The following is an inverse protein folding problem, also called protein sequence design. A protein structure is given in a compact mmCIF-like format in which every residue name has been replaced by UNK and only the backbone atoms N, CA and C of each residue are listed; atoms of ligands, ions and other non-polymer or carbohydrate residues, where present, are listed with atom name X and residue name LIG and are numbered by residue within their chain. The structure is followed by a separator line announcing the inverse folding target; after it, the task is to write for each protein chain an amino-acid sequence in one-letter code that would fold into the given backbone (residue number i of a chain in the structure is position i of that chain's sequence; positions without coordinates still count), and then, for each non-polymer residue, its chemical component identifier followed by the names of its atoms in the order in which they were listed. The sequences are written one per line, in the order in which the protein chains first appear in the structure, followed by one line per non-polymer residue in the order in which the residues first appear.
data_IF_077851933470
#
_entry.id   IF_077851933470
#
_cell.length_a   1.000
_cell.length_b   1.000
_cell.length_c   1.000
_cell.angle_alpha   90.00
_cell.angle_beta   90.00
_cell.angle_gamma   90.00
#
_symmetry.space_group_name_H-M   'P 1'
#
loop_
_entity.id
_entity.type
_entity.pdbx_description
1 polymer ?
#
# COMPACT_ATOMS: atom_id res chain seq x y z
N UNK A 1 77.09 -66.84 63.71
CA UNK A 1 76.62 -68.12 63.00
C UNK A 1 74.78 -68.39 63.07
N UNK A 2 74.34 -67.69 62.27
CA UNK A 2 72.59 -68.30 62.36
C UNK A 2 72.71 -68.12 60.59
N UNK A 3 72.01 -69.02 60.20
CA UNK A 3 71.52 -69.16 58.81
C UNK A 3 70.22 -69.81 58.66
N UNK A 4 69.56 -69.50 57.16
CA UNK A 4 68.56 -69.84 56.78
C UNK A 4 67.66 -68.21 55.99
N UNK A 5 67.32 -67.84 54.90
CA UNK A 5 66.81 -68.61 53.89
C UNK A 5 66.28 -68.01 53.25
N UNK A 6 66.26 -68.80 51.71
CA UNK A 6 65.83 -68.32 50.13
C UNK A 6 63.93 -68.16 50.43
N UNK A 7 63.75 -67.52 49.91
CA UNK A 7 62.32 -67.32 49.17
C UNK A 7 61.62 -66.59 47.82
N UNK A 8 60.76 -67.39 47.43
CA UNK A 8 60.58 -67.30 45.65
C UNK A 8 59.27 -66.99 45.73
N UNK A 9 58.93 -65.77 44.31
CA UNK A 9 57.61 -65.82 43.51
C UNK A 9 56.23 -64.86 44.16
N UNK A 10 56.02 -64.39 43.31
CA UNK A 10 54.51 -64.57 42.26
C UNK A 10 53.47 -62.75 42.71
N UNK A 11 53.57 -61.97 41.97
CA UNK A 11 52.75 -61.39 41.18
C UNK A 11 51.12 -60.56 42.56
N UNK A 12 50.65 -59.46 41.86
CA UNK A 12 49.45 -59.02 41.17
C UNK A 12 49.80 -58.06 40.02
N UNK A 13 49.50 -59.00 38.50
CA UNK A 13 48.92 -57.85 37.36
C UNK A 13 47.27 -57.91 37.33
N UNK A 14 46.43 -58.02 38.48
CA UNK A 14 45.26 -58.00 38.67
C UNK A 14 44.71 -55.98 38.34
N UNK A 15 44.88 -55.48 38.90
CA UNK A 15 44.56 -53.70 38.87
C UNK A 15 44.53 -53.31 37.72
N UNK A 16 45.62 -53.39 36.81
CA UNK A 16 45.81 -52.45 35.43
C UNK A 16 44.31 -52.78 34.06
N UNK A 17 43.98 -54.74 34.14
CA UNK A 17 42.69 -54.79 33.50
C UNK A 17 41.57 -54.47 33.94
N UNK A 18 41.12 -54.19 34.96
CA UNK A 18 40.02 -53.83 35.28
C UNK A 18 40.09 -51.91 34.82
N UNK A 19 41.15 -51.31 35.67
CA UNK A 19 40.91 -49.87 34.86
C UNK A 19 40.11 -49.50 33.38
N UNK A 20 41.37 -50.39 32.46
CA UNK A 20 41.64 -50.32 30.73
C UNK A 20 39.90 -50.63 30.47
N UNK A 21 38.91 -51.03 31.16
CA UNK A 21 37.60 -51.92 30.81
C UNK A 21 36.91 -50.84 30.84
N UNK A 22 36.93 -50.13 32.18
CA UNK A 22 36.32 -49.11 32.71
C UNK A 22 36.32 -47.52 31.75
N UNK A 23 37.44 -47.37 31.29
CA UNK A 23 37.35 -46.77 30.46
C UNK A 23 37.02 -46.61 28.66
N UNK A 24 37.36 -48.02 28.37
CA UNK A 24 36.46 -48.18 27.33
C UNK A 24 34.81 -48.18 27.02
N UNK A 25 34.42 -48.59 28.49
CA UNK A 25 32.64 -48.74 28.10
C UNK A 25 32.01 -47.10 28.65
N UNK A 26 32.78 -46.45 29.08
CA UNK A 26 32.81 -44.72 29.51
C UNK A 26 32.56 -44.46 27.67
N UNK A 27 33.96 -44.60 27.32
CA UNK A 27 33.51 -44.11 25.83
C UNK A 27 32.40 -44.54 24.84
N UNK A 28 32.36 -46.44 24.89
CA UNK A 28 31.08 -46.54 24.46
C UNK A 28 30.21 -45.97 24.72
N UNK A 29 29.65 -45.77 25.92
CA UNK A 29 28.16 -44.84 26.16
C UNK A 29 28.18 -43.79 25.69
N UNK A 30 29.53 -42.87 26.39
CA UNK A 30 29.54 -41.47 25.27
C UNK A 30 28.97 -41.40 23.84
N UNK A 31 30.17 -42.50 23.10
CA UNK A 31 29.45 -42.56 21.73
C UNK A 31 28.00 -42.99 21.25
N UNK A 32 27.50 -43.65 22.05
CA UNK A 32 26.55 -43.96 22.17
C UNK A 32 25.81 -42.79 21.96
N UNK A 33 25.80 -42.24 22.98
CA UNK A 33 24.87 -40.90 23.96
C UNK A 33 25.10 -40.00 22.83
N UNK A 34 26.02 -39.71 21.78
CA UNK A 34 26.11 -38.77 21.14
C UNK A 34 26.01 -39.12 19.86
N UNK A 35 25.66 -39.95 19.44
CA UNK A 35 25.04 -40.97 17.98
C UNK A 35 23.51 -40.59 18.27
N UNK A 36 22.84 -41.13 19.89
CA UNK A 36 21.87 -41.28 19.71
C UNK A 36 21.00 -40.15 19.92
N UNK A 37 21.56 -38.73 20.49
CA UNK A 37 21.29 -37.37 20.04
C UNK A 37 21.55 -36.74 19.20
N UNK A 38 22.47 -37.14 17.86
CA UNK A 38 22.18 -37.12 16.23
C UNK A 38 21.57 -37.20 15.81
N UNK A 39 20.86 -38.61 15.68
CA UNK A 39 19.99 -39.71 15.56
C UNK A 39 18.98 -38.84 15.59
N UNK A 40 18.43 -38.42 17.22
CA UNK A 40 17.14 -37.70 17.44
C UNK A 40 16.89 -36.53 16.90
N UNK A 41 18.36 -35.46 16.56
CA UNK A 41 18.04 -34.33 16.12
C UNK A 41 17.80 -34.92 14.48
N UNK A 42 18.30 -35.54 14.10
CA UNK A 42 17.83 -35.75 12.50
C UNK A 42 16.47 -36.30 12.52
N UNK A 43 15.95 -37.30 13.10
CA UNK A 43 14.56 -37.50 12.96
C UNK A 43 13.58 -36.74 13.34
N UNK A 44 13.92 -35.49 14.05
CA UNK A 44 13.32 -34.49 14.79
C UNK A 44 13.15 -33.57 13.31
N UNK A 45 13.89 -33.32 12.99
CA UNK A 45 14.31 -32.48 11.86
C UNK A 45 13.64 -32.93 10.69
N UNK A 46 13.34 -33.83 10.18
CA UNK A 46 12.93 -35.13 9.21
C UNK A 46 11.02 -34.86 9.70
N UNK A 47 10.77 -34.86 10.65
CA UNK A 47 9.91 -35.12 11.15
C UNK A 47 9.53 -33.72 11.46
N UNK A 48 9.71 -32.12 11.24
CA UNK A 48 9.65 -31.34 11.46
C UNK A 48 9.30 -30.31 9.65
N UNK A 49 10.21 -31.40 8.95
CA UNK A 49 10.27 -30.95 7.08
C UNK A 49 8.56 -31.28 6.82
N UNK A 50 8.29 -32.61 7.42
CA UNK A 50 7.47 -33.41 7.22
C UNK A 50 5.89 -32.85 7.72
N UNK A 51 6.29 -31.73 8.45
CA UNK A 51 4.33 -30.62 8.87
C UNK A 51 4.90 -29.33 8.14
N UNK A 52 5.73 -29.26 7.42
CA UNK A 52 5.64 -28.06 6.24
C UNK A 52 3.33 -28.13 5.73
N UNK A 53 3.06 -27.40 5.83
CA UNK A 53 1.99 -27.56 5.12
C UNK A 53 1.76 -27.63 3.63
N UNK A 54 1.56 -28.19 2.98
CA UNK A 54 1.11 -27.93 1.21
C UNK A 54 0.44 -26.80 1.78
N UNK A 55 1.43 -25.52 1.43
CA UNK A 55 1.01 -24.28 1.11
C UNK A 55 -0.04 -24.55 -0.06
N UNK A 56 -1.37 -24.19 0.00
CA UNK A 56 -2.34 -24.03 -1.05
C UNK A 56 -1.90 -22.24 -1.95
N UNK A 57 -1.03 -22.28 -2.94
CA UNK A 57 -0.98 -20.69 -3.17
C UNK A 57 -2.69 -19.70 -3.00
N UNK A 58 -2.43 -19.35 -1.92
CA UNK A 58 -3.23 -18.38 -1.50
C UNK A 58 -2.89 -17.02 -2.65
N UNK A 59 -4.09 -17.34 -3.62
CA UNK A 59 -4.18 -16.21 -4.59
C UNK A 59 -4.44 -14.71 -4.51
N UNK A 60 -3.94 -13.94 -4.67
CA UNK A 60 -4.85 -12.32 -3.79
C UNK A 60 -5.26 -12.06 -4.65
N UNK A 61 -6.47 -11.32 -4.78
CA UNK A 61 -7.25 -11.21 -5.91
C UNK A 61 -7.23 -9.63 -6.50
N UNK A 62 -6.57 -9.27 -7.49
CA UNK A 62 -6.26 -8.48 -8.22
C UNK A 62 -4.94 -7.80 -8.65
N UNK A 63 -4.08 -9.20 -8.80
CA UNK A 63 -2.33 -9.03 -8.93
C UNK A 63 -2.64 -9.52 -10.96
N UNK A 64 -3.89 -10.56 -10.87
CA UNK A 64 -3.48 -10.99 -12.40
C UNK A 64 -3.73 -9.66 -13.42
N UNK A 65 -3.63 -9.63 -14.62
CA UNK A 65 -3.79 -8.72 -16.03
C UNK A 65 -5.16 -9.50 -16.07
N UNK A 66 -6.10 -8.45 -16.10
CA UNK A 66 -7.21 -8.96 -16.91
C UNK A 66 -7.22 -8.69 -18.86
N UNK A 67 -7.15 -9.64 -19.02
CA UNK A 67 -7.34 -9.36 -20.36
C UNK A 67 -8.72 -9.81 -21.54
N UNK A 68 -9.15 -8.59 -22.28
CA UNK A 68 -10.29 -8.44 -22.81
C UNK A 68 -10.29 -8.53 -24.37
N UNK A 69 -11.35 -9.42 -25.05
CA UNK A 69 -11.45 -9.45 -26.06
C UNK A 69 -12.17 -8.29 -26.87
N UNK A 70 -12.45 -8.30 -28.12
CA UNK A 70 -13.24 -7.14 -28.74
C UNK A 70 -14.59 -7.21 -28.32
N UNK A 71 -15.00 -6.13 -27.75
CA UNK A 71 -16.62 -6.23 -27.34
C UNK A 71 -16.64 -6.88 -25.98
N UNK A 72 -16.21 -6.86 -25.11
CA UNK A 72 -16.53 -7.42 -23.92
C UNK A 72 -16.86 -6.67 -22.60
N UNK A 73 -17.06 -6.36 -21.62
CA UNK A 73 -17.49 -5.52 -20.83
C UNK A 73 -16.74 -5.19 -20.28
N UNK A 74 -16.29 -4.01 -19.83
CA UNK A 74 -15.29 -3.19 -18.96
C UNK A 74 -16.12 -2.80 -17.84
N UNK A 75 -16.17 -3.53 -16.35
CA UNK A 75 -16.93 -3.05 -15.74
C UNK A 75 -16.14 -1.65 -14.85
N UNK A 76 -16.65 -0.60 -14.84
CA UNK A 76 -16.50 0.77 -14.38
C UNK A 76 -17.17 0.06 -12.95
N UNK A 77 -16.32 1.60 -11.79
CA UNK A 77 -16.69 1.13 -10.49
C UNK A 77 -17.01 2.63 -10.11
N UNK A 78 -17.35 2.63 -8.68
CA UNK A 78 -17.46 3.81 -8.10
C UNK A 78 -16.65 3.70 -6.93
N UNK A 79 -15.95 4.51 -5.93
CA UNK A 79 -16.18 4.53 -5.14
C UNK A 79 -16.50 5.91 -4.21
N UNK A 80 -16.17 5.81 -2.88
CA UNK A 80 -16.65 6.89 -1.71
C UNK A 80 -15.85 8.65 -2.41
N UNK A 81 -16.78 9.51 -2.75
CA UNK A 81 -16.06 10.62 -2.81
C UNK A 81 -14.80 11.26 -2.17
N UNK A 82 -14.15 12.12 -2.41
CA UNK A 82 -13.22 13.05 -1.81
C UNK A 82 -13.00 14.22 -1.84
N UNK A 83 -12.88 14.95 -1.20
CA UNK A 83 -12.75 16.24 -1.48
C UNK A 83 -11.71 16.97 -1.10
N UNK A 84 -11.08 18.17 -1.72
CA UNK A 84 -9.98 18.58 -1.60
C UNK A 84 -9.94 19.20 -0.69
N UNK A 85 -10.77 20.02 -0.12
CA UNK A 85 -11.33 20.85 1.39
C UNK A 85 -11.23 20.26 2.71
N UNK A 86 -12.23 19.20 2.50
CA UNK A 86 -12.20 18.28 3.70
C UNK A 86 -11.85 17.14 3.95
N UNK A 87 -11.90 16.31 4.93
CA UNK A 87 -11.35 15.37 5.40
C UNK A 87 -12.10 14.14 5.23
N UNK A 88 -13.13 14.29 5.05
CA UNK A 88 -14.62 13.19 5.29
C UNK A 88 -15.04 12.82 3.91
N UNK A 89 -14.83 11.13 3.66
CA UNK A 89 -15.13 11.01 2.45
C UNK A 89 -16.50 10.83 2.47
N UNK A 90 -16.97 11.11 1.13
CA UNK A 90 -19.10 10.85 1.17
C UNK A 90 -19.20 9.82 0.14
N UNK A 91 -19.99 8.65 0.26
CA UNK A 91 -20.79 7.68 -0.43
C UNK A 91 -21.08 8.24 -1.69
N UNK A 92 -21.03 8.30 -2.78
CA UNK A 92 -21.06 8.10 -4.26
C UNK A 92 -22.91 7.88 -4.46
N UNK A 93 -23.65 7.52 -4.25
CA UNK A 93 -25.32 6.99 -4.09
C UNK A 93 -25.93 8.30 -3.25
N UNK A 94 -25.09 8.88 -2.14
CA UNK A 94 -25.67 10.32 -1.46
C UNK A 94 -26.09 11.22 -2.00
N UNK A 95 -25.12 11.12 -3.07
CA UNK A 95 -25.95 12.60 -3.90
C UNK A 95 -26.86 11.99 -5.29
N UNK A 96 -27.67 12.68 -5.60
CA UNK A 96 -28.43 12.71 -7.12
C UNK A 96 -27.88 12.09 -7.82
N UNK A 97 -26.92 11.11 -8.03
CA UNK A 97 -26.07 10.84 -9.44
C UNK A 97 -27.20 9.33 -10.00
N UNK A 98 -26.99 8.94 -10.92
CA UNK A 98 -27.89 7.36 -11.51
C UNK A 98 -27.55 6.00 -10.84
N UNK A 99 -28.32 5.56 -10.41
CA UNK A 99 -28.01 3.78 -10.03
C UNK A 99 -28.19 3.12 -10.68
N UNK A 100 -27.99 1.66 -10.91
CA UNK A 100 -27.57 0.55 -11.79
C UNK A 100 -29.23 0.11 -11.73
N UNK A 101 -29.48 -0.28 -12.80
CA UNK A 101 -30.66 -1.09 -12.55
C UNK A 101 -30.47 -2.36 -11.50
N UNK A 102 -31.08 -2.23 -10.25
CA UNK A 102 -31.36 -3.53 -9.26
C UNK A 102 -30.63 -2.97 -7.68
N UNK A 103 -29.93 -1.28 -8.41
CA UNK A 103 -29.33 -0.97 -7.33
C UNK A 103 -28.16 -1.08 -7.27
N UNK A 104 -27.13 -0.71 -6.17
CA UNK A 104 -25.80 -0.25 -6.59
C UNK A 104 -25.25 -1.75 -5.31
N UNK A 105 -24.37 -2.60 -6.62
CA UNK A 105 -23.95 -3.98 -5.36
C UNK A 105 -22.47 -3.70 -5.25
N UNK A 106 -22.23 -4.12 -4.16
CA UNK A 106 -20.89 -4.28 -3.62
C UNK A 106 -19.92 -4.47 -4.39
N UNK A 107 -18.86 -4.08 -4.78
CA UNK A 107 -17.79 -4.40 -5.76
C UNK A 107 -16.35 -5.10 -4.91
N UNK A 108 -16.64 -5.31 -3.55
CA UNK A 108 -15.60 -6.12 -2.76
C UNK A 108 -14.73 -6.94 -3.24
N UNK A 109 -12.81 -6.43 -3.79
CA UNK A 109 -12.23 -7.44 -3.99
C UNK A 109 -10.90 -7.99 -3.09
N UNK A 110 -11.12 -7.34 -2.22
CA UNK A 110 -9.75 -7.66 -0.84
C UNK A 110 -10.44 -7.08 0.29
N UNK A 111 -9.94 -7.89 1.39
CA UNK A 111 -9.94 -7.35 2.72
C UNK A 111 -9.46 -6.03 2.87
N UNK A 112 -8.21 -5.69 2.23
CA UNK A 112 -7.46 -4.18 2.59
C UNK A 112 -8.45 -3.24 2.22
N UNK A 113 -9.18 -3.22 1.26
CA UNK A 113 -10.18 -2.39 1.04
C UNK A 113 -11.21 -2.09 1.85
N UNK A 114 -12.05 -3.13 2.69
CA UNK A 114 -13.16 -3.35 3.23
C UNK A 114 -12.66 -2.40 4.26
N UNK A 115 -11.34 -3.02 5.34
CA UNK A 115 -10.76 -2.20 6.47
C UNK A 115 -10.50 -0.75 5.91
N UNK A 116 -10.36 -0.30 5.24
CA UNK A 116 -9.92 1.26 4.80
C UNK A 116 -11.08 1.50 4.95
N UNK A 117 -12.21 1.22 4.71
CA UNK A 117 -13.66 1.56 4.89
C UNK A 117 -14.01 2.45 3.18
N UNK A 118 -13.33 1.89 2.17
CA UNK A 118 -14.03 2.08 0.88
C UNK A 118 -15.19 1.54 0.45
N UNK A 119 -15.93 2.13 -0.15
CA UNK A 119 -17.44 1.94 -0.42
C UNK A 119 -16.87 1.58 -1.92
N UNK A 120 -16.82 0.69 -2.60
CA UNK A 120 -16.76 0.26 -3.94
C UNK A 120 -17.87 -0.36 -4.69
N UNK A 121 -18.71 0.41 -5.17
CA UNK A 121 -19.94 0.12 -5.70
C UNK A 121 -20.08 0.00 -7.24
N UNK A 122 -20.72 -1.28 -7.91
CA UNK A 122 -21.18 -1.12 -9.65
C UNK A 122 -21.49 0.15 -10.07
N UNK A 123 -21.08 0.49 -11.05
CA UNK A 123 -21.63 1.90 -12.13
C UNK A 123 -23.16 1.37 -12.96
N UNK A 124 -24.06 2.19 -13.41
CA UNK A 124 -24.71 1.75 -14.77
C UNK A 124 -23.83 2.21 -15.82
N UNK A 125 -22.72 2.92 -15.82
CA UNK A 125 -21.76 2.91 -16.74
C UNK A 125 -21.10 1.54 -18.20
N UNK A 126 -21.64 1.45 -18.83
CA UNK A 126 -21.78 0.46 -20.14
C UNK A 126 -20.24 0.64 -21.05
N UNK A 127 -19.17 0.40 -20.70
CA UNK A 127 -18.11 0.14 -21.48
C UNK A 127 -18.26 -0.73 -22.52
N UNK A 128 -17.95 -1.40 -23.41
CA UNK A 128 -17.21 -2.64 -24.41
C UNK A 128 -16.12 -1.81 -24.91
N UNK A 129 -15.07 -3.00 -24.30
CA UNK A 129 -13.81 -3.33 -25.36
C UNK A 129 -13.79 -2.65 -27.19
N UNK A 130 -12.96 -1.57 -27.43
CA UNK A 130 -12.67 -1.51 -28.24
C UNK A 130 -14.26 -0.66 -29.18
N UNK A 131 -15.33 -0.32 -28.48
CA UNK A 131 -16.54 0.28 -29.20
C UNK A 131 -16.36 1.48 -28.38
N UNK A 132 -16.63 2.72 -29.56
CA UNK A 132 -16.67 3.81 -29.21
C UNK A 132 -18.22 4.09 -29.15
N UNK A 133 -18.73 4.70 -28.22
CA UNK A 133 -20.16 5.28 -28.11
C UNK A 133 -20.27 6.88 -27.66
N UNK A 134 -20.92 7.39 -28.42
CA UNK A 134 -21.07 8.90 -28.26
C UNK A 134 -22.16 9.14 -27.50
N UNK A 135 -22.47 10.19 -26.93
CA UNK A 135 -23.73 10.92 -26.55
C UNK A 135 -24.69 9.78 -25.62
N UNK A 136 -24.34 8.78 -24.69
CA UNK A 136 -25.12 7.77 -24.59
C UNK A 136 -25.89 8.65 -23.17
N UNK A 137 -27.15 8.47 -23.40
CA UNK A 137 -27.87 8.89 -22.09
C UNK A 137 -27.71 7.72 -20.94
N UNK A 138 -27.75 8.02 -20.06
CA UNK A 138 -27.50 7.39 -18.26
C UNK A 138 -28.99 6.86 -17.91
N UNK A 139 -29.14 8.84 -17.19
CA UNK A 139 -30.52 8.71 -16.67
C UNK A 139 -30.72 10.48 -16.36
N UNK A 140 -31.41 10.71 -15.75
CA UNK A 140 -32.24 11.93 -15.77
C UNK A 140 -32.55 11.74 -14.30
N UNK A 141 -31.97 13.16 -13.69
CA UNK A 141 -32.56 13.10 -12.28
C UNK A 141 -33.07 14.51 -11.96
N UNK A 142 -33.72 14.72 -11.11
CA UNK A 142 -34.94 15.75 -10.50
C UNK A 142 -34.77 16.41 -9.09
N UNK A 143 -33.70 16.88 -9.03
CA UNK A 143 -33.47 17.18 -7.64
C UNK A 143 -34.26 18.04 -6.52
N UNK A 144 -34.26 17.07 -5.75
CA UNK A 144 -35.49 17.65 -4.44
C UNK A 144 -34.72 18.91 -4.13
N UNK A 145 -35.23 20.00 -3.16
CA UNK A 145 -34.85 21.31 -2.64
C UNK A 145 -33.46 20.39 -1.39
N UNK A 146 -33.59 20.08 -1.24
CA UNK A 146 -32.86 19.03 0.12
C UNK A 146 -31.50 18.12 -1.06
N UNK A 147 -31.79 17.67 -2.06
CA UNK A 147 -31.02 17.39 -2.52
C UNK A 147 -29.99 18.71 -3.59
N UNK A 148 -30.63 19.27 -3.93
CA UNK A 148 -29.95 20.35 -4.56
C UNK A 148 -29.03 21.21 -3.72
N UNK A 149 -29.59 21.12 -2.73
CA UNK A 149 -28.66 21.96 -1.86
C UNK A 149 -27.50 21.12 -1.48
N UNK A 150 -27.71 20.14 -0.75
CA UNK A 150 -26.53 18.80 -0.38
C UNK A 150 -25.49 18.78 -1.71
N UNK A 151 -26.49 18.72 -3.18
CA UNK A 151 -25.15 18.36 -4.30
C UNK A 151 -24.51 20.05 -4.05
N UNK A 152 -25.39 21.39 -3.80
CA UNK A 152 -24.35 22.57 -4.32
C UNK A 152 -23.22 22.72 -2.87
N UNK A 153 -23.51 22.68 -2.14
CA UNK A 153 -22.81 22.11 -0.75
C UNK A 153 -21.60 21.16 -1.15
N UNK A 154 -21.99 20.22 -1.56
CA UNK A 154 -20.58 19.52 -2.29
C UNK A 154 -19.45 19.83 -3.07
N UNK A 155 -20.51 20.27 -4.09
CA UNK A 155 -19.76 21.42 -5.42
C UNK A 155 -18.85 22.36 -4.35
N UNK A 156 -19.36 23.24 -3.76
CA UNK A 156 -18.72 24.42 -3.28
C UNK A 156 -17.33 24.02 -2.25
N UNK A 157 -17.63 22.65 -1.38
CA UNK A 157 -16.45 22.13 -0.76
C UNK A 157 -15.28 21.00 -1.76
N UNK A 158 -15.66 21.12 -3.21
CA UNK A 158 -14.53 20.64 -4.03
C UNK A 158 -14.62 18.85 -3.91
N UNK A 159 -15.56 18.40 -3.84
CA UNK A 159 -15.56 17.20 -3.76
C UNK A 159 -15.40 16.38 -5.37
N UNK A 160 -14.90 15.56 -5.24
CA UNK A 160 -13.87 14.75 -6.41
C UNK A 160 -15.28 13.18 -6.68
N UNK A 161 -15.34 12.74 -7.81
CA UNK A 161 -15.44 11.61 -8.41
C UNK A 161 -14.30 10.71 -8.41
N UNK A 162 -14.10 9.57 -7.45
CA UNK A 162 -13.56 8.56 -7.71
C UNK A 162 -13.98 7.16 -8.50
N UNK A 163 -13.77 7.30 -9.81
CA UNK A 163 -13.96 6.28 -10.44
C UNK A 163 -12.73 5.18 -10.44
N UNK A 164 -12.92 4.03 -10.95
CA UNK A 164 -12.39 3.25 -11.13
C UNK A 164 -12.58 1.80 -12.46
N UNK A 165 -11.45 1.48 -13.00
CA UNK A 165 -11.56 0.36 -14.06
C UNK A 165 -10.24 -0.54 -13.92
N UNK A 166 -10.14 -2.18 -14.06
CA UNK A 166 -9.23 -2.55 -14.08
C UNK A 166 -8.45 -2.48 -12.75
N UNK A 167 -8.73 -1.92 -11.73
CA UNK A 167 -8.25 -1.61 -10.40
C UNK A 167 -7.41 0.03 -10.57
N UNK A 168 -7.39 0.20 -11.79
CA UNK A 168 -7.15 2.10 -11.93
C UNK A 168 -7.77 2.87 -11.02
N UNK A 169 -7.23 4.28 -10.68
CA UNK A 169 -8.25 5.18 -10.41
C UNK A 169 -8.08 5.80 -11.58
N UNK A 170 -9.21 6.68 -11.70
CA UNK A 170 -9.44 7.73 -12.72
C UNK A 170 -8.92 9.20 -13.14
N UNK A 171 -8.26 9.52 -14.03
CA UNK A 171 -7.28 10.96 -14.20
C UNK A 171 -8.67 11.51 -14.65
N UNK A 172 -8.39 13.06 -14.49
CA UNK A 172 -9.28 14.09 -14.65
C UNK A 172 -8.55 14.98 -15.80
N UNK A 173 -9.11 15.06 -17.25
CA UNK A 173 -8.43 15.69 -18.61
C UNK A 173 -9.05 17.06 -18.01
N UNK A 174 -7.86 17.89 -17.68
CA UNK A 174 -7.96 19.79 -17.40
C UNK A 174 -7.61 20.13 -18.98
N UNK A 175 -7.68 21.63 -19.10
CA UNK A 175 -6.94 22.37 -19.73
C UNK A 175 -6.07 22.88 -18.27
N UNK A 176 -4.88 23.07 -19.45
CA UNK A 176 -3.55 23.93 -18.98
C UNK A 176 -3.41 25.36 -19.24
N UNK A 177 -2.39 25.80 -18.57
CA UNK A 177 -2.23 27.49 -18.68
C UNK A 177 -2.02 28.02 -20.44
N UNK A 178 -1.40 27.12 -21.04
CA UNK A 178 -1.50 27.18 -22.82
C UNK A 178 -2.71 26.51 -23.53
N UNK A 179 -3.75 26.07 -22.57
CA UNK A 179 -5.06 25.60 -23.42
C UNK A 179 -5.04 24.33 -23.78
N UNK A 180 -3.78 23.01 -23.65
CA UNK A 180 -3.37 22.35 -23.78
C UNK A 180 -4.27 21.02 -22.87
N UNK A 181 -4.95 20.27 -23.63
CA UNK A 181 -5.50 18.92 -22.65
C UNK A 181 -4.60 18.18 -21.73
N UNK A 182 -4.31 18.20 -20.46
CA UNK A 182 -3.34 17.76 -19.60
C UNK A 182 -4.48 16.70 -18.44
N UNK A 183 -4.13 15.39 -18.72
CA UNK A 183 -3.98 14.30 -17.66
C UNK A 183 -3.64 14.32 -16.51
N UNK A 184 -4.34 14.96 -15.58
CA UNK A 184 -4.31 14.31 -13.90
C UNK A 184 -4.41 13.17 -13.51
N UNK A 185 -3.08 12.94 -12.98
CA UNK A 185 -4.06 11.12 -12.10
C UNK A 185 -3.91 11.25 -10.95
N UNK A 186 -3.92 12.13 -10.40
CA UNK A 186 -4.31 12.76 -8.63
C UNK A 186 -6.01 13.13 -8.54
N UNK A 187 -6.46 12.34 -7.82
CA UNK A 187 -7.87 12.61 -6.89
C UNK A 187 -9.22 12.82 -7.60
N UNK A 188 -8.68 11.77 -9.04
CA UNK A 188 -10.50 11.70 -9.25
C UNK A 188 -10.42 12.85 -10.39
N UNK A 189 -11.85 13.27 -10.88
CA UNK A 189 -12.55 14.41 -11.14
C UNK A 189 -13.35 14.82 -10.56
N UNK A 190 -13.57 16.07 -10.68
CA UNK A 190 -14.61 17.26 -9.80
C UNK A 190 -15.97 17.05 -9.94
N UNK A 191 -16.81 17.09 -8.93
CA UNK A 191 -18.33 16.95 -9.10
C UNK A 191 -19.36 18.09 -10.20
N UNK A 192 -18.77 19.34 -9.76
CA UNK A 192 -19.16 20.07 -10.46
C UNK A 192 -17.99 21.74 -10.31
N UNK A 193 -18.17 23.06 -10.38
CA UNK A 193 -17.77 24.33 -10.21
C UNK A 193 -18.85 25.46 -10.21
N UNK A 194 -18.58 26.29 -9.21
CA UNK A 194 -18.89 27.00 -8.72
C UNK A 194 -18.66 28.33 -8.97
N UNK A 195 -19.05 29.34 -10.14
CA UNK A 195 -19.16 30.44 -10.73
C UNK A 195 -18.78 31.48 -9.85
N UNK A 196 -17.94 32.06 -9.77
CA UNK A 196 -17.59 33.18 -8.54
C UNK A 196 -17.90 34.80 -9.34
N UNK A 197 -18.97 34.62 -10.50
CA UNK A 197 -19.47 35.82 -10.94
C UNK A 197 -20.95 35.88 -10.51
N UNK A 198 -21.84 34.60 -10.55
CA UNK A 198 -23.29 34.48 -10.09
C UNK A 198 -23.37 33.55 -8.92
N UNK A 199 -22.30 33.52 -8.47
CA UNK A 199 -22.23 32.45 -7.09
C UNK A 199 -23.16 31.33 -7.31
N UNK A 200 -23.55 30.48 -8.47
CA UNK A 200 -24.16 29.68 -8.99
C UNK A 200 -23.66 28.16 -9.03
N UNK A 201 -24.08 27.08 -8.83
CA UNK A 201 -22.98 26.40 -8.91
C UNK A 201 -23.30 25.36 -9.94
N UNK A 202 -22.93 24.59 -10.44
CA UNK A 202 -23.07 23.94 -12.41
C UNK A 202 -22.16 22.43 -11.94
N UNK A 203 -23.31 21.38 -11.88
CA UNK A 203 -22.73 19.88 -12.03
C UNK A 203 -21.98 19.89 -13.33
N UNK A 204 -21.14 18.73 -13.26
CA UNK A 204 -20.84 17.67 -14.29
C UNK A 204 -21.58 17.00 -14.55
N UNK A 205 -22.82 16.70 -15.83
CA UNK A 205 -23.32 15.53 -16.08
C UNK A 205 -22.97 14.69 -17.13
N UNK A 206 -21.84 15.54 -17.93
CA UNK A 206 -21.53 15.23 -19.37
C UNK A 206 -19.78 14.36 -18.90
N UNK A 207 -19.58 13.00 -19.05
CA UNK A 207 -18.20 12.27 -18.69
C UNK A 207 -17.57 11.56 -20.30
N UNK A 208 -16.89 12.48 -20.58
CA UNK A 208 -15.66 12.01 -21.28
C UNK A 208 -14.98 10.75 -21.10
N UNK A 209 -15.19 9.66 -21.29
CA UNK A 209 -14.37 8.69 -20.83
C UNK A 209 -13.14 8.16 -21.88
N UNK A 210 -11.98 8.87 -21.53
CA UNK A 210 -10.89 7.90 -22.62
C UNK A 210 -10.58 6.88 -21.76
N UNK A 211 -10.57 5.88 -22.67
CA UNK A 211 -9.73 4.09 -22.23
C UNK A 211 -8.59 3.79 -22.68
N UNK A 212 -7.58 4.00 -22.25
CA UNK A 212 -6.01 4.09 -23.01
C UNK A 212 -5.91 2.64 -22.86
N UNK A 213 -5.74 1.74 -24.23
CA UNK A 213 -5.30 0.06 -24.40
C UNK A 213 -3.87 -0.26 -24.51
N UNK A 214 -3.33 -1.36 -24.48
CA UNK A 214 -2.21 -1.53 -24.95
C UNK A 214 -2.53 -3.37 -25.60
N UNK A 215 -2.09 -3.61 -26.71
CA UNK A 215 -1.76 -4.96 -27.87
C UNK A 215 -0.91 -5.54 -27.48
N UNK A 216 -0.44 -6.20 -26.57
CA UNK A 216 0.87 -7.19 -26.19
C UNK A 216 1.39 -7.36 -27.67
N UNK A 217 0.31 -7.95 -28.80
CA UNK A 217 0.90 -9.30 -30.05
C UNK A 217 -0.48 -8.72 -30.95
N UNK A 218 0.30 -7.96 -31.93
CA UNK A 218 -1.37 -7.88 -33.20
C UNK A 218 -1.86 -9.11 -33.47
N UNK A 219 -0.73 -10.26 -33.06
CA UNK A 219 -1.79 -11.79 -33.79
C UNK A 219 -2.23 -12.53 -32.36
N UNK A 220 -2.90 -11.69 -31.52
CA UNK A 220 -3.36 -12.28 -30.00
C UNK A 220 -4.37 -11.06 -30.01
N UNK A 221 -5.48 -11.80 -30.24
CA UNK A 221 -7.06 -10.88 -29.59
C UNK A 221 -7.05 -10.64 -28.33
N UNK A 222 -6.17 -9.77 -27.47
CA UNK A 222 -6.33 -9.76 -25.93
C UNK A 222 -5.61 -8.01 -25.70
N UNK A 223 -6.40 -7.06 -25.43
CA UNK A 223 -6.24 -5.89 -24.79
C UNK A 223 -6.12 -5.64 -23.74
N UNK A 224 -5.85 -5.21 -22.96
CA UNK A 224 -5.15 -4.92 -21.38
C UNK A 224 -5.11 -3.23 -21.43
N UNK A 225 -6.25 -2.68 -20.14
CA UNK A 225 -6.20 -1.54 -20.31
C UNK A 225 -4.96 -0.95 -19.40
N UNK A 226 -4.60 -0.03 -19.09
CA UNK A 226 -3.40 0.67 -19.09
C UNK A 226 -3.96 1.68 -18.54
N UNK A 227 -4.21 3.02 -18.71
CA UNK A 227 -4.80 4.14 -18.05
C UNK A 227 -6.33 4.65 -18.65
N UNK A 228 -7.05 5.47 -17.86
CA UNK A 228 -8.33 5.80 -18.28
C UNK A 228 -8.11 7.63 -17.49
N UNK A 229 -8.67 8.32 -18.45
CA UNK A 229 -9.04 9.52 -18.58
C UNK A 229 -10.45 10.17 -18.29
N UNK A 230 -11.34 10.99 -17.51
CA UNK A 230 -12.70 11.51 -17.57
C UNK A 230 -12.36 13.54 -17.77
N UNK A 231 -12.81 13.24 -18.97
CA UNK A 231 -13.05 14.79 -18.97
C UNK A 231 -14.59 15.09 -18.57
N UNK A 232 -14.46 15.61 -17.40
CA UNK A 232 -16.06 16.40 -16.99
C UNK A 232 -16.15 17.89 -17.89
N UNK A 233 -17.72 17.68 -18.27
CA UNK A 233 -18.23 18.58 -18.73
C UNK A 233 -19.66 18.85 -18.34
N UNK A 234 -19.88 20.39 -18.26
CA UNK A 234 -21.33 20.66 -17.75
C UNK A 234 -22.30 21.12 -18.91
N UNK A 235 -22.86 20.60 -19.14
CA UNK A 235 -24.33 20.98 -20.15
C UNK A 235 -25.47 20.53 -19.81
N UNK A 236 -26.15 21.55 -19.96
CA UNK A 236 -27.84 22.10 -19.70
C UNK A 236 -28.36 21.18 -21.81
N UNK A 237 -28.44 19.95 -21.18
CA UNK A 237 -29.54 18.73 -21.88
C UNK A 237 -30.20 19.33 -22.66
N UNK A 238 -31.25 19.38 -24.04
CA UNK A 238 -32.21 19.54 -24.71
C UNK A 238 -32.26 18.20 -25.24
N UNK A 239 -33.20 17.67 -25.43
CA UNK A 239 -33.93 16.95 -26.34
C UNK A 239 -34.71 17.24 -27.63
N UNK A 240 -34.35 16.68 -28.74
CA UNK A 240 -34.68 17.06 -29.93
C UNK A 240 -36.19 17.07 -29.97
N UNK A 241 -37.04 18.71 -30.66
CA UNK A 241 -37.96 18.48 -30.77
C UNK A 241 -38.97 18.91 -29.41
N UNK A 242 -38.17 18.87 -28.67
CA UNK A 242 -38.66 19.69 -26.75
C UNK A 242 -39.47 18.80 -25.97
N UNK A 243 -39.15 17.36 -26.36
CA UNK A 243 -39.35 16.37 -25.74
C UNK A 243 -39.12 16.11 -24.36
N UNK A 244 -40.06 15.79 -23.12
CA UNK A 244 -39.72 15.73 -21.81
C UNK A 244 -39.11 14.52 -21.52
N UNK A 245 -38.61 13.88 -21.13
CA UNK A 245 -38.64 12.51 -20.43
C UNK A 245 -39.35 12.54 -19.05
N UNK A 246 -40.10 11.37 -19.37
CA UNK A 246 -40.83 10.98 -17.63
C UNK A 246 -39.91 10.61 -16.86
N UNK A 247 -38.58 10.10 -17.21
CA UNK A 247 -37.77 9.03 -15.59
C UNK A 247 -37.58 7.98 -15.65
N UNK A 248 -38.38 7.26 -16.53
CA UNK A 248 -38.83 5.27 -16.78
C UNK A 248 -38.84 4.89 -18.09
N UNK A 249 -39.26 5.67 -19.38
CA UNK A 249 -39.40 5.26 -20.55
C UNK A 249 -38.40 4.74 -20.78
N UNK A 250 -38.60 3.87 -21.65
CA UNK A 250 -37.21 2.88 -22.34
C UNK A 250 -37.19 4.30 -23.74
N UNK A 251 -38.15 4.61 -24.19
CA UNK A 251 -38.73 5.69 -25.56
C UNK A 251 -37.63 6.74 -25.12
N UNK A 252 -37.51 7.35 -24.15
CA UNK A 252 -36.78 8.67 -23.61
C UNK A 252 -35.09 8.21 -23.65
N UNK A 253 -34.77 6.91 -23.43
CA UNK A 253 -33.16 6.85 -23.57
C UNK A 253 -33.08 6.39 -25.43
N UNK A 254 -34.26 6.26 -26.31
CA UNK A 254 -33.82 6.24 -27.95
C UNK A 254 -34.00 7.81 -28.48
N UNK A 255 -34.15 8.78 -27.75
CA UNK A 255 -34.29 10.05 -28.54
C UNK A 255 -33.34 10.78 -28.41
N UNK A 256 -32.59 11.33 -29.84
CA UNK A 256 -31.90 12.02 -29.77
C UNK A 256 -31.97 13.27 -29.43
N UNK A 257 -30.23 13.20 -28.71
CA UNK A 257 -29.90 15.02 -28.06
C UNK A 257 -29.86 16.04 -29.64
N UNK A 258 -30.24 17.46 -29.15
CA UNK A 258 -29.86 18.62 -29.76
C UNK A 258 -28.36 19.07 -29.36
N UNK A 259 -28.44 18.60 -27.81
CA UNK A 259 -26.80 19.44 -27.41
C UNK A 259 -25.81 18.27 -27.70
N UNK A 260 -26.33 16.93 -27.82
CA UNK A 260 -25.57 15.97 -28.10
C UNK A 260 -25.59 14.71 -29.37
N UNK A 261 -24.85 14.21 -30.20
CA UNK A 261 -25.33 13.71 -31.02
C UNK A 261 -24.90 12.41 -31.06
N UNK A 262 -25.67 11.03 -31.43
CA UNK A 262 -24.35 9.90 -31.48
C UNK A 262 -23.32 9.59 -32.29
N UNK A 263 -23.20 10.51 -32.80
CA UNK A 263 -21.89 10.04 -33.83
C UNK A 263 -20.56 11.39 -33.95
N UNK A 264 -21.25 12.26 -32.64
CA UNK A 264 -20.00 13.45 -33.27
C UNK A 264 -19.37 13.42 -31.28
N UNK A 265 -18.14 13.26 -30.92
CA UNK A 265 -17.91 13.32 -29.44
C UNK A 265 -18.29 14.94 -28.78
N UNK A 266 -18.57 15.07 -28.02
CA UNK A 266 -18.96 16.24 -27.36
C UNK A 266 -17.45 16.70 -27.25
N UNK A 267 -17.44 18.29 -27.74
CA UNK A 267 -16.02 18.74 -27.23
C UNK A 267 -16.22 20.05 -26.68
N UNK A 268 -15.69 20.53 -25.51
CA UNK A 268 -15.92 21.85 -24.72
C UNK A 268 -16.36 23.11 -25.53
N UNK A 269 -16.00 23.19 -26.85
CA UNK A 269 -16.49 24.56 -27.84
C UNK A 269 -17.70 24.28 -28.23
N UNK A 270 -18.45 23.32 -27.69
CA UNK A 270 -19.68 22.69 -28.56
C UNK A 270 -20.61 23.32 -27.02
N UNK A 271 -20.10 23.63 -25.98
CA UNK A 271 -21.24 23.94 -24.91
C UNK A 271 -21.82 24.85 -25.15
N UNK A 272 -23.24 25.23 -24.98
CA UNK A 272 -23.87 26.58 -25.10
C UNK A 272 -24.29 27.41 -24.03
N UNK A 273 -24.33 26.46 -22.71
CA UNK A 273 -25.32 26.69 -21.46
C UNK A 273 -24.39 25.54 -20.57
N UNK A 274 -24.42 26.20 -19.80
CA UNK A 274 -24.11 24.77 -18.32
C UNK A 274 -25.20 24.28 -17.59
N UNK A 275 -24.99 23.23 -16.96
CA UNK A 275 -26.35 22.65 -16.12
C UNK A 275 -26.06 22.98 -14.80
N UNK A 276 -26.99 24.37 -14.61
CA UNK A 276 -27.17 24.92 -13.29
C UNK A 276 -28.03 23.98 -12.44
N UNK A 277 -27.38 23.68 -10.77
CA UNK A 277 -28.09 23.17 -10.17
C UNK A 277 -28.99 23.83 -8.82
N UNK A 278 -30.41 23.23 -9.70
CA UNK A 278 -31.69 24.08 -8.57
C UNK A 278 -32.77 23.25 -8.58
N UNK A 279 -33.46 23.22 -6.96
CA UNK A 279 -34.23 22.28 -7.18
C UNK A 279 -35.10 22.35 -8.45
N UNK A 280 -36.02 21.11 -8.98
CA UNK A 280 -37.02 20.83 -9.89
C UNK A 280 -36.45 21.16 -11.16
N UNK A 281 -35.38 21.31 -11.15
CA UNK A 281 -34.75 21.63 -12.55
C UNK A 281 -34.24 19.90 -13.02
N UNK A 282 -34.40 19.17 -13.78
CA UNK A 282 -33.75 18.22 -14.40
C UNK A 282 -32.34 18.26 -14.85
N UNK A 283 -31.52 17.07 -14.01
CA UNK A 283 -30.28 17.05 -14.82
C UNK A 283 -30.15 15.79 -15.31
N UNK A 284 -29.99 16.12 -16.82
CA UNK A 284 -29.23 14.92 -17.74
C UNK A 284 -27.99 14.27 -17.35
N UNK A 285 -27.61 12.96 -17.00
CA UNK A 285 -26.64 12.20 -17.08
C UNK A 285 -26.52 12.00 -18.64
N UNK A 286 -25.35 12.03 -19.19
CA UNK A 286 -24.71 11.68 -20.31
C UNK A 286 -22.93 11.06 -20.70
N UNK A 287 -23.06 10.58 -21.29
CA UNK A 287 -21.43 9.88 -21.21
C UNK A 287 -20.46 9.64 -22.40
N UNK A 288 -19.65 10.41 -23.27
CA UNK A 288 -19.11 9.22 -24.16
C UNK A 288 -17.76 8.46 -23.56
N UNK A 289 -17.42 7.16 -24.43
CA UNK A 289 -16.49 6.17 -24.23
C UNK A 289 -15.22 6.62 -26.12
N UNK A 290 -14.50 6.79 -25.50
CA UNK A 290 -13.31 6.55 -26.29
C UNK A 290 -12.13 5.72 -26.25
N UNK A 291 -12.09 4.57 -27.18
CA UNK A 291 -10.72 4.07 -27.00
C UNK A 291 -9.31 4.29 -27.67
N UNK A 292 -8.75 4.37 -26.69
CA UNK A 292 -7.14 4.73 -27.52
C UNK A 292 -6.20 3.91 -27.70
N UNK A 293 -5.14 3.61 -28.23
CA UNK A 293 -3.96 2.65 -27.86
C UNK A 293 -3.00 3.60 -27.72
N UNK A 294 -2.07 3.27 -26.64
CA UNK A 294 -0.83 3.70 -25.86
C UNK A 294 -0.07 2.76 -26.28
N UNK A 295 1.20 3.32 -26.17
CA UNK A 295 2.72 2.62 -26.59
C UNK A 295 3.35 2.30 -25.15
N UNK A 296 2.37 2.24 -23.87
CA UNK A 296 2.56 1.94 -22.62
C UNK A 296 2.60 0.47 -22.51
N UNK A 297 3.49 -0.63 -22.16
CA UNK A 297 3.35 -1.72 -21.58
C UNK A 297 2.40 -1.82 -20.22
N UNK A 298 1.67 -2.74 -20.24
CA UNK A 298 0.62 -3.29 -19.31
C UNK A 298 1.32 -2.81 -17.43
N UNK A 299 2.63 -3.82 -17.64
CA UNK A 299 3.56 -3.41 -16.53
C UNK A 299 4.15 -2.42 -16.22
N UNK A 300 4.19 -1.57 -16.95
CA UNK A 300 4.72 -0.39 -16.05
C UNK A 300 3.17 0.61 -16.45
N UNK A 301 2.61 0.26 -16.30
CA UNK A 301 1.10 0.90 -16.31
C UNK A 301 0.69 2.22 -15.15
N UNK A 302 1.53 1.45 -13.81
CA UNK A 302 1.21 2.37 -12.51
C UNK A 302 2.12 3.44 -12.84
N UNK A 303 3.64 3.65 -13.60
CA UNK A 303 4.27 4.49 -13.62
C UNK A 303 3.65 5.76 -13.77
N UNK A 304 2.27 5.55 -15.04
CA UNK A 304 2.04 7.00 -15.39
C UNK A 304 1.40 7.62 -14.03
N UNK A 305 0.35 6.96 -13.32
CA UNK A 305 0.10 7.72 -12.11
C UNK A 305 1.24 7.54 -10.97
N UNK A 306 2.10 7.47 -11.01
CA UNK A 306 2.81 7.59 -9.65
C UNK A 306 4.07 8.41 -9.80
N UNK A 307 4.80 8.56 -11.55
CA UNK A 307 5.64 9.70 -12.14
C UNK A 307 4.81 10.65 -12.27
N UNK A 308 3.60 11.65 -11.38
CA UNK A 308 3.36 13.23 -11.80
C UNK A 308 4.61 13.67 -10.97
N UNK A 309 5.37 13.73 -11.72
CA UNK A 309 7.31 14.69 -12.01
C UNK A 309 6.94 15.46 -12.73
N UNK A 310 5.45 15.55 -13.58
CA UNK A 310 5.96 16.56 -14.38
C UNK A 310 5.07 18.14 -14.06
N UNK A 311 4.13 17.39 -13.09
CA UNK A 311 3.09 18.64 -12.03
C UNK A 311 4.01 19.19 -11.06
N UNK A 312 4.72 19.10 -10.39
CA UNK A 312 4.94 19.33 -9.30
C UNK A 312 6.16 19.01 -9.35
N UNK A 313 7.61 19.43 -9.66
CA UNK A 313 8.63 19.39 -10.04
C UNK A 313 9.08 19.28 -8.55
N UNK A 314 9.81 18.04 -8.31
CA UNK A 314 10.07 17.35 -7.34
C UNK A 314 11.12 18.66 -6.25
N UNK A 315 10.51 19.31 -5.83
CA UNK A 315 11.29 20.43 -4.92
C UNK A 315 11.43 19.23 -3.59
N UNK A 316 12.50 18.34 -3.71
CA UNK A 316 13.18 17.86 -2.74
C UNK A 316 12.90 19.21 -1.67
N UNK A 317 12.14 18.79 -0.28
CA UNK A 317 12.35 19.80 0.87
C UNK A 317 13.44 19.63 1.34
N UNK A 318 14.44 20.17 0.79
CA UNK A 318 16.43 20.20 1.03
C UNK A 318 16.11 21.07 2.33
N UNK A 319 15.10 22.12 2.77
CA UNK A 319 14.94 22.76 4.06
C UNK A 319 14.62 21.18 5.03
N UNK A 320 13.64 20.33 4.75
CA UNK A 320 13.86 19.35 6.15
C UNK A 320 14.99 18.62 5.93
N UNK A 321 15.29 18.46 4.96
CA UNK A 321 16.89 17.06 4.80
C UNK A 321 17.62 18.04 5.65
N UNK A 322 18.27 19.19 5.09
CA UNK A 322 19.07 19.51 6.10
C UNK A 322 18.89 19.72 7.44
N UNK A 323 17.64 20.50 7.75
CA UNK A 323 17.69 19.94 9.50
C UNK A 323 17.20 19.11 10.00
N UNK A 324 17.16 17.82 9.27
CA UNK A 324 17.10 16.34 9.81
C UNK A 324 18.51 15.98 9.85
N UNK A 325 19.45 16.35 9.12
CA UNK A 325 21.14 16.25 9.55
C UNK A 325 21.04 16.62 10.38
N UNK A 326 21.18 18.17 10.36
CA UNK A 326 21.41 19.27 11.15
C UNK A 326 21.14 18.82 13.29
N UNK A 327 20.47 18.46 12.88
CA UNK A 327 19.82 17.94 14.58
C UNK A 327 20.46 16.69 14.52
N UNK A 328 20.51 15.56 13.82
CA UNK A 328 21.78 14.02 14.03
C UNK A 328 23.04 14.38 14.35
N UNK A 329 23.14 15.62 13.55
CA UNK A 329 25.01 16.11 13.77
C UNK A 329 25.45 16.41 15.15
N UNK A 330 23.87 17.22 15.53
CA UNK A 330 24.40 18.30 16.61
C UNK A 330 24.04 17.10 18.09
N UNK A 331 22.88 16.70 18.03
CA UNK A 331 22.72 15.16 18.73
C UNK A 331 23.95 14.42 19.04
N UNK A 332 24.43 14.12 17.92
CA UNK A 332 25.96 13.14 17.76
C UNK A 332 26.96 13.79 18.62
N UNK A 333 26.86 14.87 18.10
CA UNK A 333 28.13 15.76 19.07
C UNK A 333 28.44 16.15 20.07
N UNK A 334 26.57 16.33 20.49
CA UNK A 334 26.34 16.40 22.16
C UNK A 334 27.10 15.14 22.63
N UNK A 335 26.81 13.84 22.10
CA UNK A 335 27.00 12.65 22.89
C UNK A 335 28.28 12.29 22.80
N UNK A 336 29.07 12.70 21.80
CA UNK A 336 30.26 12.01 21.73
C UNK A 336 31.39 13.20 22.96
N UNK A 337 30.69 14.83 23.14
CA UNK A 337 31.22 15.77 23.93
C UNK A 337 31.12 15.32 25.57
N UNK A 338 29.53 14.70 25.60
CA UNK A 338 29.66 13.78 27.00
C UNK A 338 30.24 12.67 27.34
N UNK A 339 30.50 12.18 26.14
CA UNK A 339 31.53 10.44 26.12
C UNK A 339 32.77 11.09 26.34
N UNK A 340 33.25 11.82 25.79
CA UNK A 340 34.84 11.89 25.87
C UNK A 340 35.10 12.76 26.99
N UNK A 341 34.11 14.20 27.63
CA UNK A 341 34.48 14.35 28.72
C UNK A 341 34.30 13.35 30.23
N UNK A 342 33.10 12.15 30.07
CA UNK A 342 33.56 11.47 30.83
C UNK A 342 34.33 10.95 30.65
N UNK A 343 34.65 10.25 29.61
CA UNK A 343 36.48 9.32 29.53
C UNK A 343 37.59 9.58 30.18
N UNK A 344 37.76 11.40 29.12
CA UNK A 344 38.45 12.41 30.12
C UNK A 344 38.63 12.38 31.60
N UNK A 345 37.69 12.20 32.56
CA UNK A 345 37.59 12.18 33.25
C UNK A 345 37.85 10.96 34.63
N UNK A 346 37.55 9.78 33.66
CA UNK A 346 37.53 8.04 34.44
C UNK A 346 39.21 8.39 34.34
N UNK A 347 39.43 8.34 32.88
CA UNK A 347 41.04 8.09 32.46
C UNK A 347 42.08 8.63 33.31
N UNK A 348 41.94 10.50 33.84
CA UNK A 348 42.55 11.11 34.87
C UNK A 348 41.78 10.26 36.24
N UNK A 349 41.54 10.13 36.62
CA UNK A 349 40.59 9.12 38.36
C UNK A 349 41.55 8.14 38.14
N UNK A 350 41.77 7.12 37.00
CA UNK A 350 42.54 6.13 36.95
C UNK A 350 43.72 6.27 36.85
N UNK A 351 44.50 7.54 36.19
CA UNK A 351 46.20 7.96 36.54
C UNK A 351 46.33 8.25 38.29
N UNK A 352 45.67 9.07 38.62
CA UNK A 352 45.60 9.52 39.74
C UNK A 352 45.89 8.24 40.94
N UNK A 353 44.83 7.31 40.79
CA UNK A 353 45.44 5.86 41.30
C UNK A 353 46.58 5.21 41.12
N UNK A 354 47.06 5.43 39.86
CA UNK A 354 48.85 5.22 39.44
C UNK A 354 49.83 5.40 40.74
N UNK A 355 49.60 6.77 41.37
CA UNK A 355 50.36 7.43 41.99
C UNK A 355 50.05 6.95 43.66
N UNK A 356 49.20 6.26 43.69
CA UNK A 356 48.49 5.56 45.49
C UNK A 356 49.28 4.28 45.34
N UNK A 357 49.63 3.72 46.90
CA UNK A 357 50.49 2.68 47.46
C UNK A 357 49.31 1.47 46.98
N UNK A 358 49.86 -0.01 46.87
CA UNK A 358 49.73 -0.86 46.27
C UNK A 358 48.63 -1.56 46.90
N UNK A 359 48.68 -1.10 47.99
CA UNK A 359 46.96 -1.45 49.25
C UNK A 359 45.82 -0.82 48.76
N UNK A 360 46.08 0.94 48.54
CA UNK A 360 45.07 1.88 48.11
C UNK A 360 44.12 1.28 46.59
N UNK A 361 45.20 1.29 46.11
CA UNK A 361 44.91 0.60 44.78
C UNK A 361 44.21 -0.43 44.49
N UNK A 362 43.79 -1.35 45.30
CA UNK A 362 43.26 -2.60 45.38
C UNK A 362 41.83 -2.53 46.02
N UNK A 363 42.29 -1.66 46.64
CA UNK A 363 40.70 -1.69 47.52
C UNK A 363 39.86 -0.31 46.50
N UNK A 364 40.18 0.61 45.60
CA UNK A 364 39.39 1.46 44.75
C UNK A 364 39.17 0.79 43.92
N UNK A 365 39.85 -0.17 43.00
CA UNK A 365 39.55 -0.98 41.94
C UNK A 365 38.82 -2.11 42.12
N UNK A 366 38.79 -2.88 43.43
CA UNK A 366 38.01 -3.75 43.62
C UNK A 366 35.92 -2.94 43.99
N UNK A 367 36.07 -1.36 44.06
CA UNK A 367 34.51 -0.91 44.74
C UNK A 367 34.30 0.09 43.13
N UNK A 368 34.63 0.14 42.16
CA UNK A 368 34.24 1.06 41.04
C UNK A 368 35.21 0.66 39.92
N UNK A 369 33.91 0.70 39.02
CA UNK A 369 35.02 0.60 37.51
C UNK A 369 33.31 -0.25 35.86
N UNK A 370 33.45 0.51 35.25
CA UNK A 370 32.63 -0.30 34.32
C UNK A 370 33.30 -1.28 33.69
N UNK A 371 33.96 -2.15 34.45
CA UNK A 371 35.10 -3.24 33.58
C UNK A 371 34.22 -4.28 34.74
N UNK A 372 33.51 -4.14 36.07
CA UNK A 372 33.22 -4.94 36.78
C UNK A 372 31.51 -5.09 36.00
N UNK A 373 31.05 -4.46 35.78
CA UNK A 373 29.50 -4.18 34.84
C UNK A 373 29.88 -5.15 33.59
N UNK A 374 30.92 -5.28 32.88
CA UNK A 374 30.72 -6.21 31.90
C UNK A 374 30.50 -7.61 31.93
N UNK A 375 30.47 -8.09 33.00
CA UNK A 375 30.00 -9.23 33.61
C UNK A 375 28.21 -9.11 33.82
N UNK A 376 27.73 -8.17 33.73
CA UNK A 376 26.52 -7.61 34.60
C UNK A 376 25.41 -8.16 32.97
N UNK A 377 25.71 -7.38 31.66
CA UNK A 377 25.64 -7.90 30.86
C UNK A 377 24.77 -8.95 30.33
N UNK A 378 25.50 -9.86 30.82
CA UNK A 378 25.03 -11.52 30.47
C UNK A 378 24.71 -12.48 31.99
N UNK A 379 24.19 -11.46 32.95
CA UNK A 379 23.28 -11.70 33.87
C UNK A 379 21.90 -12.21 33.50
N UNK A 380 21.15 -12.89 33.74
CA UNK A 380 19.68 -13.57 33.44
C UNK A 380 18.81 -12.12 34.34
N UNK A 381 17.71 -11.81 34.05
CA UNK A 381 17.04 -10.99 35.32
C UNK A 381 16.29 -11.59 36.28
N UNK A 382 16.73 -11.28 37.52
CA UNK A 382 16.16 -11.90 38.21
C UNK A 382 14.48 -12.03 38.38
N UNK A 383 13.98 -11.07 38.05
CA UNK A 383 12.14 -11.06 37.68
C UNK A 383 11.92 -11.26 36.02
N UNK A 384 11.11 -11.95 36.32
CA UNK A 384 10.34 -11.95 35.02
C UNK A 384 11.49 -12.21 33.46
N UNK A 385 12.59 -13.41 33.84
CA UNK A 385 13.41 -13.60 32.57
C UNK A 385 12.67 -13.83 31.62
N UNK A 386 11.16 -14.90 31.51
CA UNK A 386 10.49 -15.13 30.59
C UNK A 386 10.01 -14.06 29.51
N UNK A 387 9.33 -13.05 30.17
CA UNK A 387 8.95 -12.04 29.82
C UNK A 387 9.57 -11.19 29.16
N UNK A 388 10.73 -11.02 29.75
CA UNK A 388 12.30 -10.20 28.66
C UNK A 388 12.31 -11.08 27.38
N UNK A 389 12.41 -11.47 27.54
CA UNK A 389 12.42 -13.07 26.51
C UNK A 389 11.59 -12.80 25.04
N UNK A 390 10.01 -12.99 25.75
CA UNK A 390 9.02 -12.55 24.77
C UNK A 390 9.06 -11.30 24.29
N UNK A 391 9.13 -10.43 24.99
CA UNK A 391 9.18 -8.86 24.35
C UNK A 391 10.69 -8.43 23.67
N UNK A 392 11.83 -9.22 23.64
CA UNK A 392 13.30 -9.29 22.97
C UNK A 392 12.38 -9.99 21.79
N UNK A 393 11.86 -11.08 21.67
CA UNK A 393 11.65 -12.02 20.77
C UNK A 393 10.66 -11.35 19.51
N UNK A 394 9.92 -10.99 19.95
CA UNK A 394 8.72 -10.01 19.42
C UNK A 394 9.40 -8.83 18.90
N UNK A 395 10.03 -8.05 19.47
CA UNK A 395 11.07 -7.12 18.92
C UNK A 395 11.41 -7.28 18.15
N UNK A 396 12.42 -8.42 17.80
CA UNK A 396 12.92 -8.62 17.11
C UNK A 396 12.39 -9.30 15.78
N UNK A 397 11.14 -9.93 15.99
CA UNK A 397 10.62 -9.99 15.05
C UNK A 397 9.30 -9.18 14.18
N UNK A 398 9.08 -7.95 15.09
CA UNK A 398 8.94 -6.85 14.36
C UNK A 398 9.75 -5.83 13.69
N UNK A 399 10.62 -6.03 14.11
CA UNK A 399 12.17 -5.12 13.23
C UNK A 399 12.50 -5.88 12.05
N UNK A 400 12.50 -7.00 12.06
CA UNK A 400 12.50 -7.70 10.87
C UNK A 400 11.90 -7.83 9.87
N UNK A 401 10.83 -8.29 10.36
CA UNK A 401 9.19 -8.01 9.16
C UNK A 401 9.10 -6.74 8.97
N UNK A 402 9.15 -5.60 9.60
CA UNK A 402 9.73 -4.09 9.03
C UNK A 402 10.35 -4.16 8.14
N UNK A 403 11.89 -4.40 8.37
CA UNK A 403 13.16 -4.41 7.55
C UNK A 403 12.64 -5.01 6.35
N UNK A 404 12.28 -6.18 5.72
CA UNK A 404 11.78 -6.62 4.93
C UNK A 404 10.75 -6.31 3.99
N UNK A 405 9.51 -5.93 4.74
CA UNK A 405 8.84 -5.28 4.03
C UNK A 405 9.31 -3.67 3.46
N UNK A 406 10.22 -2.78 4.31
CA UNK A 406 10.86 -1.87 3.69
C UNK A 406 11.60 -2.56 2.06
N UNK A 407 12.21 -3.62 2.33
CA UNK A 407 13.72 -3.55 1.06
C UNK A 407 12.55 -4.47 0.04
N UNK A 408 11.52 -5.19 0.31
CA UNK A 408 10.82 -5.23 -1.07
C UNK A 408 9.94 -4.18 -1.62
N UNK A 409 10.10 -3.30 -0.97
CA UNK A 409 8.96 -2.02 -1.35
C UNK A 409 9.80 -1.10 -2.06
N UNK A 410 11.20 -1.28 -1.52
CA UNK A 410 12.54 -0.17 -1.76
C UNK A 410 13.23 -1.04 -3.36
N UNK A 411 12.54 -2.81 -3.74
CA UNK A 411 12.97 -3.12 -4.42
C UNK A 411 11.88 -2.79 -5.83
N UNK A 412 10.89 -2.23 -5.57
CA UNK A 412 9.42 -1.85 -6.01
C UNK A 412 9.23 -3.21 -6.36
N UNK A 413 8.87 -4.50 -5.63
CA UNK A 413 7.76 -5.16 -5.60
C UNK A 413 6.60 -4.88 -5.03
N UNK A 414 6.63 -4.20 -3.95
CA UNK A 414 5.46 -3.82 -3.05
C UNK A 414 5.12 -2.35 -3.32
N UNK A 415 4.81 -1.73 -3.79
CA UNK A 415 3.85 -0.20 -4.30
C UNK A 415 2.90 0.02 -3.05
N UNK A 416 3.28 0.76 -2.19
CA UNK A 416 1.99 1.41 -0.66
C UNK A 416 1.01 2.50 -1.84
N UNK A 417 1.41 2.49 -2.93
CA UNK A 417 0.33 3.28 -3.74
C UNK A 417 -0.65 2.42 -5.09
N UNK A 418 0.44 1.15 -5.27
CA UNK A 418 -0.55 0.19 -5.97
C UNK A 418 -1.70 -0.91 -5.06
N UNK A 419 -2.81 -0.42 -4.62
CA UNK A 419 -3.47 -1.14 -4.00
C UNK A 419 -4.23 -2.45 -4.51
N UNK A 420 -3.70 -3.55 -3.55
CA UNK A 420 -4.18 -4.74 -3.95
C UNK A 420 -3.34 -5.81 -4.46
N UNK A 421 -2.00 -4.94 -5.22
CA UNK A 421 -1.03 -6.37 -5.63
C UNK A 421 0.06 -6.36 -4.44
N UNK A 422 0.01 -7.52 -4.06
CA UNK A 422 1.44 -8.08 -3.50
C UNK A 422 2.03 -8.50 -3.94
#
# INVERSE_FOLDING_TARGET
RLAAGNSNSRQPKKKKKLHRKKTHQGLIRYIRRQVTMTSKRKSNMLSLLALLPTTSAFYVPGVRPLTFSEGDEVPLKVNSMTSIKTQLPKDYYRLPFCQPSGGPKMASENLGEFLTGNKIQSSPYTLNMLRDKYCQVLCQVIPDETEAELLTYHINNGYHNNWIIDNLPSASLGLNDSGQKQKHYAGGFPIGFTDTSTEEAYVYNHANIVVDFHQYNPSQDGFRIVSFAVEPMSVEHRFLGGFVWDGQSPDGYTKSLDTCTDNFHMDRTQITANQVVKAGVPILYTYDVMWQESPVAWSSRWDVYLNEDHMVPAQVHWYSITNSILVVLFLSLLVVSILVRNLRKDIAGYNALVDLTDEEKEEEMAESGWKLVHADVFRPPTDHPMLYCVFVGTGVQLAMSTFICIAFSAVGFLSPARRGSL
#
